data_IF_197134214912
#
_entry.id   IF_197134214912
#
_cell.length_a   1.000
_cell.length_b   1.000
_cell.length_c   1.000
_cell.angle_alpha   90.00
_cell.angle_beta   90.00
_cell.angle_gamma   90.00
#
_symmetry.space_group_name_H-M   'P 1'
#
loop_
_entity.id
_entity.type
_entity.pdbx_description
1 polymer ?
#
# COMPACT_ATOMS: atom_id res chain seq x y z
N UNK A 1 -0.25 33.48 39.49
CA UNK A 1 -0.79 32.93 38.32
C UNK A 1 -0.48 31.52 37.80
N UNK A 2 -1.32 30.69 38.37
CA UNK A 2 -0.32 29.25 38.43
C UNK A 2 -1.46 28.72 37.26
N UNK A 3 -0.50 28.08 36.27
CA UNK A 3 -1.26 27.48 35.54
C UNK A 3 -2.00 26.34 35.38
N UNK A 4 -2.69 26.45 35.37
CA UNK A 4 -3.17 24.88 36.16
C UNK A 4 -3.83 24.04 34.58
N UNK A 5 -2.60 23.80 33.98
CA UNK A 5 -3.08 22.40 32.69
C UNK A 5 -4.06 21.37 33.23
N UNK A 6 -5.16 21.20 32.82
CA UNK A 6 -5.83 19.92 33.75
C UNK A 6 -4.84 18.65 32.66
N UNK A 7 -5.24 17.96 33.11
CA UNK A 7 -4.60 16.53 33.00
C UNK A 7 -5.26 15.91 31.99
N UNK A 8 -4.13 15.58 30.74
CA UNK A 8 -4.73 15.00 29.60
C UNK A 8 -6.00 13.61 29.50
N UNK A 9 -7.30 13.81 29.05
CA UNK A 9 -7.62 12.35 28.97
C UNK A 9 -7.41 11.16 29.09
N UNK A 10 -7.38 9.52 29.61
CA UNK A 10 -6.40 8.95 28.96
C UNK A 10 -7.24 8.33 28.00
N UNK A 11 -6.41 8.04 27.15
CA UNK A 11 -6.27 7.55 26.09
C UNK A 11 -7.26 6.22 25.97
N UNK A 12 -7.96 5.77 25.29
CA UNK A 12 -8.96 4.82 25.01
C UNK A 12 -8.67 3.68 25.04
N UNK A 13 -8.28 2.76 25.89
CA UNK A 13 -7.42 1.46 25.79
C UNK A 13 -7.75 0.81 24.48
N UNK A 14 -9.06 1.19 24.18
CA UNK A 14 -9.88 0.19 23.24
C UNK A 14 -10.23 0.37 21.79
N UNK A 15 -9.12 1.58 21.26
CA UNK A 15 -9.10 2.10 20.30
C UNK A 15 -8.01 1.32 19.64
N UNK A 16 -7.86 0.88 18.06
CA UNK A 16 -7.34 0.04 17.11
C UNK A 16 -6.36 0.93 16.94
N UNK A 17 -5.08 -0.02 17.00
CA UNK A 17 -3.59 0.40 16.69
C UNK A 17 -3.89 0.59 15.29
N UNK A 18 -3.80 2.16 14.61
CA UNK A 18 -4.04 2.92 13.24
C UNK A 18 -2.50 2.27 12.53
N UNK A 19 -1.75 2.30 13.44
CA UNK A 19 -0.37 2.04 12.88
C UNK A 19 0.83 0.94 13.61
N UNK A 20 0.09 -0.52 13.18
CA UNK A 20 0.58 -1.35 13.99
C UNK A 20 2.16 -1.61 13.14
N UNK A 21 2.41 -1.35 12.38
CA UNK A 21 3.51 -1.96 11.77
C UNK A 21 5.00 -0.69 11.30
N UNK A 22 3.79 0.69 11.07
CA UNK A 22 4.84 1.75 10.63
C UNK A 22 5.50 2.47 11.35
N UNK A 23 5.43 1.76 12.82
CA UNK A 23 5.74 2.75 13.70
C UNK A 23 7.37 2.91 13.53
N UNK A 24 7.70 1.14 13.35
CA UNK A 24 8.98 0.79 12.97
C UNK A 24 10.32 1.80 12.23
N UNK A 25 9.52 2.33 10.82
CA UNK A 25 10.41 3.04 10.24
C UNK A 25 9.73 4.63 10.07
N UNK A 26 8.94 5.17 10.98
CA UNK A 26 8.41 6.56 11.73
C UNK A 26 8.95 6.81 12.86
N UNK A 27 8.70 5.98 13.71
CA UNK A 27 9.28 6.75 15.03
C UNK A 27 10.48 6.27 16.24
N UNK A 28 10.95 7.58 16.93
CA UNK A 28 12.02 7.29 17.62
C UNK A 28 12.99 7.61 16.86
N UNK A 29 14.61 7.18 17.52
CA UNK A 29 15.85 7.90 16.48
C UNK A 29 16.26 6.99 15.92
N UNK A 30 16.13 5.87 15.59
CA UNK A 30 16.27 4.64 14.84
C UNK A 30 15.50 4.35 13.94
N UNK A 31 14.63 5.09 13.52
CA UNK A 31 13.79 5.25 12.40
C UNK A 31 14.23 7.01 11.25
N UNK A 32 15.47 7.56 12.08
CA UNK A 32 15.83 8.49 11.64
C UNK A 32 16.15 8.19 9.41
N UNK A 33 16.93 7.39 9.64
CA UNK A 33 17.35 7.03 8.31
C UNK A 33 16.10 6.86 7.38
N UNK A 34 14.95 5.58 7.74
CA UNK A 34 14.11 5.06 7.44
C UNK A 34 12.87 6.94 7.12
N UNK A 35 12.87 7.52 7.91
CA UNK A 35 12.34 9.36 7.72
C UNK A 35 13.08 9.36 6.70
N UNK A 36 14.10 9.95 6.23
CA UNK A 36 14.82 11.18 5.58
C UNK A 36 14.79 10.21 4.21
N UNK A 37 14.41 8.70 3.88
CA UNK A 37 13.81 8.43 2.24
C UNK A 37 12.61 8.41 2.45
N UNK A 38 11.79 8.46 3.19
CA UNK A 38 10.16 8.74 3.25
C UNK A 38 10.31 10.48 3.34
N UNK A 39 11.12 10.74 3.70
CA UNK A 39 10.90 12.51 2.98
C UNK A 39 11.10 13.21 1.74
N UNK A 40 11.84 12.14 1.25
CA UNK A 40 12.23 11.99 -0.43
C UNK A 40 11.10 12.41 -1.19
N UNK A 41 10.10 11.26 -0.63
CA UNK A 41 8.96 10.69 -1.68
C UNK A 41 7.57 11.92 -1.23
N UNK A 42 7.80 12.47 -0.40
CA UNK A 42 7.13 13.74 -0.53
C UNK A 42 5.92 13.61 0.97
N UNK A 43 6.77 12.39 1.95
CA UNK A 43 6.00 12.42 3.87
C UNK A 43 6.52 13.96 4.09
N UNK A 44 5.59 14.61 4.61
CA UNK A 44 6.06 15.88 5.81
C UNK A 44 6.00 14.94 7.47
N UNK A 45 6.45 16.78 8.18
CA UNK A 45 5.97 16.41 9.80
C UNK A 45 4.67 15.99 9.69
N UNK A 46 3.92 16.68 9.22
CA UNK A 46 2.16 16.10 10.03
C UNK A 46 1.80 15.24 9.20
N UNK A 47 2.71 14.23 8.11
CA UNK A 47 1.91 12.79 8.16
C UNK A 47 2.64 11.24 9.33
N UNK A 48 3.44 11.69 9.81
CA UNK A 48 4.77 10.78 10.47
C UNK A 48 3.70 10.05 11.40
N UNK A 49 2.58 10.46 12.27
CA UNK A 49 1.73 9.65 13.03
C UNK A 49 0.27 8.88 12.15
N UNK A 50 0.31 9.33 10.43
CA UNK A 50 -0.60 8.52 9.99
C UNK A 50 -0.60 7.09 9.42
N UNK A 51 -1.29 6.69 9.68
CA UNK A 51 -0.99 4.78 8.56
C UNK A 51 -0.63 5.04 7.38
N UNK A 52 0.58 3.94 7.22
CA UNK A 52 1.03 4.14 5.55
C UNK A 52 0.06 2.93 5.25
N UNK A 53 -0.76 3.09 3.89
CA UNK A 53 -1.23 2.20 3.25
C UNK A 53 -0.62 2.23 1.86
N UNK A 54 -0.41 1.12 1.60
CA UNK A 54 0.44 0.47 0.52
C UNK A 54 -0.84 0.79 -0.49
N UNK A 55 -0.42 0.96 -1.94
CA UNK A 55 -1.55 0.65 -3.42
C UNK A 55 -0.84 -0.10 -4.21
N UNK A 56 -0.98 -1.25 -4.13
CA UNK A 56 -0.33 -2.28 -5.19
C UNK A 56 -1.19 -2.23 -6.42
N UNK A 57 -0.41 -2.08 -7.68
CA UNK A 57 -1.26 -1.78 -9.06
C UNK A 57 -1.18 -2.31 -10.44
N UNK A 58 -1.32 -2.90 -10.83
CA UNK A 58 -0.72 -3.69 -11.86
C UNK A 58 -0.49 -3.35 -13.15
N UNK A 59 -0.60 -1.76 -12.92
CA UNK A 59 -0.54 -1.14 -14.06
C UNK A 59 0.45 -1.33 -15.21
N UNK A 60 0.10 -1.43 -16.28
CA UNK A 60 1.39 -1.22 -17.54
C UNK A 60 0.60 -1.15 -18.80
N UNK A 61 1.36 -1.13 -20.03
CA UNK A 61 1.19 -0.64 -21.50
C UNK A 61 0.30 -1.73 -22.25
N UNK A 62 1.19 -2.80 -21.83
CA UNK A 62 0.81 -4.05 -22.96
C UNK A 62 -0.04 -4.65 -22.92
N UNK A 63 -0.81 -4.63 -21.61
CA UNK A 63 -2.58 -4.79 -21.08
C UNK A 63 -3.43 -4.06 -21.26
N UNK A 64 -4.38 -4.36 -22.30
CA UNK A 64 -5.18 -2.69 -22.65
C UNK A 64 -5.95 -2.92 -21.03
N UNK A 65 -6.25 -3.42 -20.34
CA UNK A 65 -7.05 -3.66 -19.02
C UNK A 65 -6.62 -2.68 -17.77
N UNK A 66 -5.06 -3.12 -18.27
CA UNK A 66 -4.38 -2.40 -17.05
C UNK A 66 -3.80 -0.78 -17.23
N UNK A 67 -4.41 -0.54 -18.28
CA UNK A 67 -4.27 1.33 -18.82
C UNK A 67 -4.67 1.89 -17.91
N UNK A 68 -5.69 1.67 -17.67
CA UNK A 68 -7.06 2.40 -16.85
C UNK A 68 -6.26 2.17 -14.83
N UNK A 69 -5.43 1.86 -14.51
CA UNK A 69 -4.99 1.22 -13.20
C UNK A 69 -4.46 2.82 -13.09
N UNK A 70 -3.61 3.35 -13.45
CA UNK A 70 -3.16 4.58 -12.90
C UNK A 70 -4.14 5.53 -12.45
N UNK A 71 -5.03 6.01 -13.42
CA UNK A 71 -6.01 6.51 -12.75
C UNK A 71 -6.85 6.36 -11.27
N UNK A 72 -6.90 4.75 -11.54
CA UNK A 72 -7.48 4.19 -10.40
C UNK A 72 -6.82 4.24 -9.20
N UNK A 73 -5.36 4.14 -9.59
CA UNK A 73 -4.61 4.74 -8.52
C UNK A 73 -4.61 5.79 -7.67
N UNK A 74 -4.39 6.85 -8.28
CA UNK A 74 -5.16 8.15 -8.01
C UNK A 74 -6.00 8.04 -7.16
N UNK A 75 -7.08 7.66 -7.65
CA UNK A 75 -8.55 7.66 -6.92
C UNK A 75 -8.12 7.30 -5.54
N UNK A 76 -7.48 5.87 -5.52
CA UNK A 76 -7.16 5.08 -4.19
C UNK A 76 -6.20 6.38 -3.40
N UNK A 77 -5.46 6.90 -3.65
CA UNK A 77 -4.55 7.98 -3.18
C UNK A 77 -5.19 9.02 -2.51
N UNK A 78 -6.12 9.60 -3.58
CA UNK A 78 -7.34 10.27 -2.58
C UNK A 78 -8.29 9.93 -1.19
N UNK A 79 -8.65 8.80 -1.54
CA UNK A 79 -9.40 8.25 -0.89
C UNK A 79 -8.54 7.89 0.33
N UNK A 80 -7.49 7.32 0.73
CA UNK A 80 -6.29 7.06 1.63
C UNK A 80 -6.44 8.36 2.30
N UNK A 81 -5.86 9.39 1.74
CA UNK A 81 -5.64 10.90 1.95
C UNK A 81 -7.17 11.21 2.75
N UNK A 82 -7.77 10.93 2.28
CA UNK A 82 -9.12 11.41 3.02
C UNK A 82 -9.95 10.51 4.43
N UNK A 83 -9.05 9.51 4.20
CA UNK A 83 -9.75 8.82 5.35
C UNK A 83 -8.06 8.83 6.29
N UNK A 84 -7.71 9.94 6.62
CA UNK A 84 -6.45 10.08 7.28
C UNK A 84 -4.75 9.27 7.48
N UNK A 85 -5.15 8.13 6.06
CA UNK A 85 -3.51 7.49 6.08
C UNK A 85 -3.19 8.35 4.96
N UNK A 86 -1.70 7.84 5.20
CA UNK A 86 -0.62 8.50 3.91
C UNK A 86 -0.56 7.28 3.05
N UNK A 87 -0.53 7.09 1.50
CA UNK A 87 -0.83 6.45 0.51
C UNK A 87 0.38 6.44 0.12
N UNK A 88 0.94 4.95 -0.31
CA UNK A 88 2.23 4.50 -0.94
C UNK A 88 2.15 3.39 -2.07
N UNK A 89 2.49 4.14 -3.65
CA UNK A 89 1.82 3.46 -4.54
C UNK A 89 3.13 2.38 -4.85
N UNK A 90 2.96 1.31 -5.20
CA UNK A 90 4.32 0.51 -5.72
C UNK A 90 3.65 -0.58 -6.90
N UNK A 91 4.54 -0.69 -7.52
CA UNK A 91 3.90 -1.78 -8.92
C UNK A 91 4.58 -2.85 -8.56
N UNK A 92 3.33 -4.20 -9.29
CA UNK A 92 3.39 -5.72 -9.52
C UNK A 92 3.30 -5.80 -10.74
N UNK A 93 4.24 -6.58 -11.33
CA UNK A 93 4.01 -7.63 -12.94
C UNK A 93 2.12 -7.79 -12.50
N UNK A 94 2.11 -7.90 -14.19
CA UNK A 94 1.17 -8.62 -14.57
C UNK A 94 1.23 -9.60 -16.33
N UNK A 95 0.23 -10.67 -16.48
CA UNK A 95 0.81 -11.46 -17.37
C UNK A 95 -0.94 -11.45 -18.47
N UNK A 96 -1.23 -10.58 -19.19
CA UNK A 96 -2.28 -10.68 -20.79
C UNK A 96 -2.47 -12.28 -21.05
N UNK A 97 -3.53 -12.92 -20.40
CA UNK A 97 -4.44 -14.13 -20.68
C UNK A 97 -4.33 -13.77 -22.41
N UNK A 98 -4.86 -12.99 -22.91
CA UNK A 98 -5.48 -12.78 -24.60
C UNK A 98 -4.51 -12.44 -25.46
N UNK A 99 -3.47 -11.94 -25.15
CA UNK A 99 -1.63 -12.21 -25.37
C UNK A 99 -1.30 -13.55 -25.88
N UNK A 100 -1.57 -13.71 -24.71
CA UNK A 100 -0.29 -15.51 -24.14
C UNK A 100 -1.38 -16.80 -25.08
N UNK A 101 -2.35 -16.11 -25.20
CA UNK A 101 -3.13 -17.05 -25.76
C UNK A 101 -2.77 -18.31 -27.16
N UNK A 102 -2.96 -19.56 -27.29
CA UNK A 102 -2.10 -19.57 -28.24
C UNK A 102 -0.73 -20.38 -28.56
N UNK A 103 0.05 -19.57 -27.27
CA UNK A 103 1.34 -20.36 -27.28
C UNK A 103 2.10 -20.47 -26.18
N UNK A 104 3.59 -20.73 -26.06
CA UNK A 104 3.86 -21.17 -24.29
C UNK A 104 4.04 -19.93 -23.75
N UNK A 105 3.68 -18.59 -23.95
CA UNK A 105 3.81 -17.84 -22.75
C UNK A 105 1.96 -18.22 -22.00
N UNK A 106 1.17 -18.73 -22.34
CA UNK A 106 0.42 -19.31 -21.40
C UNK A 106 0.87 -19.91 -20.22
N UNK A 107 1.78 -20.53 -19.96
CA UNK A 107 2.31 -20.72 -18.99
C UNK A 107 3.04 -20.37 -18.18
N UNK A 108 2.61 -19.20 -18.53
CA UNK A 108 3.37 -17.91 -17.07
C UNK A 108 2.16 -17.25 -16.67
N UNK A 109 0.46 -17.29 -17.43
CA UNK A 109 -0.27 -16.72 -16.58
C UNK A 109 -0.85 -16.75 -14.98
N UNK A 110 -0.33 -18.91 -15.00
CA UNK A 110 -0.72 -18.95 -13.51
C UNK A 110 0.39 -18.51 -12.37
N UNK A 111 1.32 -18.78 -12.95
CA UNK A 111 2.79 -18.77 -12.13
C UNK A 111 2.78 -16.84 -11.55
N UNK A 112 2.78 -16.52 -12.79
CA UNK A 112 2.34 -15.28 -12.39
C UNK A 112 1.67 -14.39 -11.36
N UNK A 113 0.97 -15.54 -10.84
CA UNK A 113 0.07 -14.68 -9.96
C UNK A 113 0.46 -14.90 -8.03
N UNK A 114 1.53 -15.95 -8.48
CA UNK A 114 2.24 -16.18 -7.24
C UNK A 114 3.25 -15.37 -7.06
N UNK A 115 3.82 -14.91 -8.14
CA UNK A 115 5.24 -13.85 -7.96
C UNK A 115 4.52 -12.83 -7.41
N UNK A 116 3.04 -12.13 -8.18
CA UNK A 116 2.35 -11.08 -7.54
C UNK A 116 2.10 -10.81 -6.31
N UNK A 117 1.61 -12.15 -5.70
CA UNK A 117 1.46 -12.32 -4.37
C UNK A 117 2.69 -12.24 -3.65
N UNK A 118 3.98 -12.57 -3.68
CA UNK A 118 4.80 -13.05 -3.03
C UNK A 118 5.68 -11.24 -3.16
N UNK A 119 5.58 -10.56 -4.41
CA UNK A 119 5.60 -9.21 -4.16
C UNK A 119 5.07 -8.33 -3.61
N UNK A 120 3.89 -8.80 -3.59
CA UNK A 120 2.86 -7.79 -2.45
C UNK A 120 3.48 -8.07 -1.06
N UNK A 121 3.41 -8.78 -0.48
CA UNK A 121 3.45 -9.60 0.46
C UNK A 121 5.06 -9.07 1.41
N UNK A 122 6.13 -9.10 0.36
CA UNK A 122 7.24 -8.81 0.47
C UNK A 122 7.50 -7.39 0.50
N UNK A 123 6.35 -6.07 -0.21
CA UNK A 123 7.01 -4.78 -0.12
C UNK A 123 6.08 -4.37 0.99
N UNK A 124 5.27 -5.26 1.39
CA UNK A 124 3.98 -4.65 2.53
C UNK A 124 5.10 -5.35 4.34
N UNK A 125 5.81 -6.05 4.11
CA UNK A 125 6.39 -6.84 5.22
C UNK A 125 7.66 -6.11 5.02
N UNK A 126 8.24 -5.70 4.03
CA UNK A 126 9.92 -4.86 4.58
C UNK A 126 9.56 -3.23 4.49
N UNK A 127 8.45 -3.23 3.93
CA UNK A 127 8.14 -1.87 3.96
C UNK A 127 7.47 -1.28 5.37
N UNK A 128 6.97 -2.02 5.57
CA UNK A 128 6.57 -2.14 7.11
C UNK A 128 5.14 -1.68 6.82
N UNK A 129 4.14 -1.37 5.41
CA UNK A 129 3.12 -0.85 5.80
C UNK A 129 1.56 -1.83 6.54
N UNK A 130 1.03 -0.50 6.51
CA UNK A 130 0.06 -0.99 8.39
C UNK A 130 -1.06 -1.52 7.17
N UNK A 131 -1.87 -1.21 5.66
CA UNK A 131 -2.82 -1.68 5.57
C UNK A 131 -2.77 -1.55 3.59
N UNK A 132 -3.50 -2.13 2.80
CA UNK A 132 -3.02 -2.58 1.33
C UNK A 132 -4.17 -1.97 0.56
N UNK A 133 -4.23 -1.22 -0.49
CA UNK A 133 -4.77 -1.60 -1.54
C UNK A 133 -4.89 -2.50 -2.87
N UNK A 134 -5.22 -3.08 -3.18
CA UNK A 134 -4.93 -4.10 -4.77
C UNK A 134 -5.79 -3.49 -5.44
N UNK A 135 -5.11 -3.00 -6.93
CA UNK A 135 -5.70 -3.00 -8.34
C UNK A 135 -5.07 -3.63 -9.25
N UNK A 136 -6.09 -5.07 -9.25
CA UNK A 136 -5.42 -5.71 -10.24
C UNK A 136 -6.84 -5.65 -11.34
N UNK A 137 -6.93 -6.25 -12.43
CA UNK A 137 -7.63 -6.26 -13.70
C UNK A 137 -8.01 -6.56 -14.45
N UNK A 138 -7.61 -8.16 -13.99
CA UNK A 138 -8.12 -9.49 -14.53
C UNK A 138 -9.29 -10.15 -13.34
N UNK A 139 -10.18 -10.41 -13.27
CA UNK A 139 -11.22 -11.10 -12.21
C UNK A 139 -10.55 -12.03 -11.94
N UNK A 140 -9.65 -13.17 -12.48
CA UNK A 140 -9.38 -14.01 -11.89
C UNK A 140 -8.01 -14.46 -11.26
N UNK A 141 -7.13 -12.87 -11.69
CA UNK A 141 -5.78 -12.96 -10.59
C UNK A 141 -6.03 -12.16 -9.12
N UNK A 142 -6.72 -12.02 -8.68
CA UNK A 142 -7.05 -11.75 -7.14
C UNK A 142 -7.60 -12.79 -6.31
N UNK A 143 -7.63 -12.73 -5.39
CA UNK A 143 -8.07 -14.23 -3.94
C UNK A 143 -9.34 -12.59 -3.97
N UNK A 144 -10.71 -13.35 -4.17
CA UNK A 144 -11.86 -12.67 -3.70
C UNK A 144 -11.68 -12.62 -1.92
N UNK A 145 -11.55 -11.40 -1.17
CA UNK A 145 -12.13 -11.65 -0.09
C UNK A 145 -13.33 -12.22 0.67
N UNK A 146 -13.94 -13.15 -0.03
CA UNK A 146 -15.37 -14.01 0.05
C UNK A 146 -14.79 -15.38 -0.20
N UNK A 147 -13.84 -15.42 -0.78
CA UNK A 147 -13.41 -17.30 -0.70
C UNK A 147 -12.59 -17.87 0.15
#
# INVERSE_FOLDING_TARGET
MTDDAAPAAPADQHAPDIKPRSRTVTDGLAATTSRGMLRAVGMGDADWDKPQIGIASSWNEITPCNLSLDRLAQAAKEGVHSGGGYPLQFGTISVSDGISMGHEGMHYSLVSRDIIADSVETVMLAERLDGSVLLACLLYTSPSPRD
#
